data_IF_401117213124
#
_entry.id   IF_401117213124
#
_cell.length_a   1.000
_cell.length_b   1.000
_cell.length_c   1.000
_cell.angle_alpha   90.00
_cell.angle_beta   90.00
_cell.angle_gamma   90.00
#
_symmetry.space_group_name_H-M   'P 1'
#
loop_
_entity.id
_entity.type
_entity.pdbx_description
1 polymer ?
#
# COMPACT_ATOMS: atom_id res chain seq x y z
N UNK A 1 -39.60 -54.74 7.81
CA UNK A 1 -40.48 -54.44 8.80
C UNK A 1 -40.57 -52.87 9.53
N UNK A 2 -42.04 -52.65 8.86
CA UNK A 2 -42.61 -51.24 9.43
C UNK A 2 -42.36 -51.24 11.13
N UNK A 3 -42.23 -49.95 12.04
CA UNK A 3 -42.97 -49.67 13.26
C UNK A 3 -42.82 -48.17 12.81
N UNK A 4 -43.39 -47.30 13.41
CA UNK A 4 -44.14 -46.43 13.82
C UNK A 4 -43.17 -45.43 14.67
N UNK A 5 -43.21 -43.82 14.34
CA UNK A 5 -43.99 -43.23 14.94
C UNK A 5 -44.02 -42.35 16.32
N UNK A 6 -42.99 -41.05 16.43
CA UNK A 6 -43.91 -40.07 17.20
C UNK A 6 -43.69 -38.64 17.10
N UNK A 7 -44.56 -37.79 16.29
CA UNK A 7 -43.99 -36.44 16.18
C UNK A 7 -43.88 -36.12 17.82
N UNK A 8 -42.98 -34.66 18.11
CA UNK A 8 -43.26 -34.42 18.66
C UNK A 8 -42.43 -32.71 18.42
N UNK A 9 -44.03 -32.13 18.04
CA UNK A 9 -43.72 -29.95 18.02
C UNK A 9 -43.56 -29.52 19.37
N UNK A 10 -42.17 -29.10 19.21
CA UNK A 10 -41.92 -28.17 20.25
C UNK A 10 -41.31 -26.92 20.02
N UNK A 11 -42.59 -26.32 19.04
CA UNK A 11 -42.65 -24.76 19.87
C UNK A 11 -41.74 -23.91 20.79
N UNK A 12 -40.36 -23.59 20.66
CA UNK A 12 -39.52 -22.71 21.27
C UNK A 12 -39.06 -21.69 21.12
N UNK A 13 -39.74 -20.20 21.41
CA UNK A 13 -39.00 -18.61 21.72
C UNK A 13 -38.10 -18.26 21.15
N UNK A 14 -37.99 -17.66 19.95
CA UNK A 14 -37.13 -16.52 19.47
C UNK A 14 -36.69 -15.92 20.53
N UNK A 15 -35.35 -15.63 20.36
CA UNK A 15 -34.58 -14.48 20.98
C UNK A 15 -33.45 -14.08 20.30
N UNK A 16 -34.19 -13.14 19.32
CA UNK A 16 -33.39 -12.10 18.72
C UNK A 16 -32.47 -11.02 19.51
N UNK A 17 -31.18 -11.21 20.22
CA UNK A 17 -30.52 -10.60 20.78
C UNK A 17 -30.02 -9.85 19.69
N UNK A 18 -30.52 -8.65 19.44
CA UNK A 18 -29.80 -7.28 18.65
C UNK A 18 -29.25 -6.61 19.17
N UNK A 19 -27.82 -7.51 19.40
CA UNK A 19 -27.11 -6.75 19.45
C UNK A 19 -26.37 -5.67 18.44
N UNK A 20 -26.83 -4.06 18.60
CA UNK A 20 -26.41 -2.89 17.77
C UNK A 20 -25.20 -2.99 17.69
N UNK A 21 -24.06 -3.18 16.74
CA UNK A 21 -22.70 -3.17 16.93
C UNK A 21 -22.53 -1.84 16.10
N UNK A 22 -22.38 -0.88 17.09
CA UNK A 22 -21.83 0.25 17.22
C UNK A 22 -20.92 0.21 16.42
N UNK A 23 -20.74 0.95 14.57
CA UNK A 23 -19.65 0.90 13.65
C UNK A 23 -18.23 1.35 14.40
N UNK A 24 -17.07 0.32 14.53
CA UNK A 24 -15.95 1.09 15.13
C UNK A 24 -15.44 2.02 14.85
N UNK A 25 -15.26 3.33 15.25
CA UNK A 25 -14.76 4.12 14.75
C UNK A 25 -13.70 4.35 13.91
N UNK A 26 -13.46 5.13 12.64
CA UNK A 26 -11.97 5.01 12.08
C UNK A 26 -11.10 5.19 12.93
N UNK A 27 -10.16 4.15 12.73
CA UNK A 27 -8.54 4.12 13.74
C UNK A 27 -8.07 4.68 13.33
N UNK A 28 -6.87 5.96 13.91
CA UNK A 28 -6.37 6.97 13.06
C UNK A 28 -5.26 6.12 12.17
N UNK A 29 -5.15 6.60 11.08
CA UNK A 29 -4.70 6.08 9.79
C UNK A 29 -3.18 5.61 9.54
N UNK A 30 -2.53 4.76 9.87
CA UNK A 30 -0.95 4.94 9.50
C UNK A 30 -0.40 5.85 8.11
N UNK A 31 1.03 6.61 8.55
CA UNK A 31 1.54 7.49 7.48
C UNK A 31 1.52 6.61 6.24
N UNK A 32 1.43 4.98 6.05
CA UNK A 32 1.52 4.64 4.67
C UNK A 32 0.48 4.31 4.36
N UNK A 33 -1.00 4.16 4.55
CA UNK A 33 -2.51 4.23 4.85
C UNK A 33 -2.40 6.01 4.08
N UNK A 34 -1.99 6.73 4.58
CA UNK A 34 -2.33 8.03 4.24
C UNK A 34 -1.81 8.27 2.34
N UNK A 35 -0.66 7.69 2.53
CA UNK A 35 -0.12 7.92 1.16
C UNK A 35 -0.93 7.25 0.17
N UNK A 36 -1.21 5.71 0.01
CA UNK A 36 -2.22 5.27 -0.39
C UNK A 36 -3.45 5.85 -0.46
N UNK A 37 -4.49 6.49 0.15
CA UNK A 37 -6.10 7.51 0.26
C UNK A 37 -5.39 8.56 -0.69
N UNK A 38 -4.19 9.30 -1.16
CA UNK A 38 -4.41 10.47 -1.74
C UNK A 38 -3.66 9.84 -3.11
N UNK A 39 -4.68 10.76 -3.96
CA UNK A 39 -4.80 10.58 -5.59
C UNK A 39 -3.71 10.65 -5.91
N UNK A 40 -3.09 9.58 -7.10
CA UNK A 40 -1.60 9.31 -7.47
C UNK A 40 -1.63 10.91 -8.53
N UNK A 41 -2.78 11.39 -9.63
CA UNK A 41 -2.79 12.23 -10.38
C UNK A 41 -4.41 12.68 -10.20
N UNK A 42 -4.55 14.11 -10.88
CA UNK A 42 -5.85 14.07 -11.33
C UNK A 42 -6.07 13.77 -12.82
N UNK A 43 -5.29 13.53 -13.72
CA UNK A 43 -5.02 12.63 -14.97
C UNK A 43 -6.06 11.40 -14.97
N UNK A 44 -6.64 11.26 -15.76
CA UNK A 44 -7.52 9.90 -15.50
C UNK A 44 -6.63 8.52 -16.48
N UNK A 45 -5.69 9.05 -17.14
CA UNK A 45 -4.94 8.05 -17.74
C UNK A 45 -4.05 7.93 -17.00
N UNK A 46 -3.16 8.38 -16.31
CA UNK A 46 -1.98 8.24 -15.39
C UNK A 46 -2.87 7.39 -14.41
N UNK A 47 -4.02 7.55 -13.73
CA UNK A 47 -4.83 7.07 -12.71
C UNK A 47 -5.64 5.58 -12.95
N UNK A 48 -5.44 5.44 -14.40
CA UNK A 48 -5.94 4.23 -14.65
C UNK A 48 -5.00 3.48 -15.04
N UNK A 49 -3.47 3.65 -15.21
CA UNK A 49 -2.09 3.29 -15.34
C UNK A 49 -1.68 2.54 -14.20
N UNK A 50 -1.88 3.52 -12.95
CA UNK A 50 -1.60 3.25 -11.77
C UNK A 50 -2.15 1.89 -10.98
N UNK A 51 -3.55 2.16 -11.13
CA UNK A 51 -4.63 1.05 -11.00
C UNK A 51 -4.25 -0.21 -11.57
N UNK A 52 -4.31 -0.29 -12.65
CA UNK A 52 -3.48 -1.32 -13.47
C UNK A 52 -2.65 -2.20 -13.38
N UNK A 53 -1.60 -1.23 -12.76
CA UNK A 53 0.12 -1.49 -12.06
C UNK A 53 -0.18 -2.18 -10.75
N UNK A 54 -1.13 -1.67 -9.58
CA UNK A 54 -1.69 -2.26 -8.44
C UNK A 54 -2.38 -3.54 -8.53
N UNK A 55 -3.34 -3.47 -9.41
CA UNK A 55 -3.78 -5.09 -10.01
C UNK A 55 -3.20 -5.69 -10.74
N UNK A 56 -2.01 -5.66 -11.13
CA UNK A 56 -1.13 -6.63 -11.67
C UNK A 56 -0.05 -7.28 -10.36
N UNK A 57 0.17 -5.88 -9.79
CA UNK A 57 1.14 -6.26 -8.20
C UNK A 57 0.24 -7.35 -7.60
N UNK A 58 -0.93 -6.91 -7.32
CA UNK A 58 -1.81 -7.93 -6.51
C UNK A 58 -1.79 -9.84 -6.98
N UNK A 59 -1.73 -9.07 -8.43
CA UNK A 59 -1.97 -10.82 -9.08
C UNK A 59 -0.45 -11.18 -9.51
N UNK A 60 0.74 -10.95 -8.83
CA UNK A 60 2.54 -11.13 -9.21
C UNK A 60 2.94 -10.75 -10.35
N UNK A 61 2.31 -10.33 -11.00
CA UNK A 61 2.42 -9.30 -12.40
C UNK A 61 3.45 -8.69 -12.29
N UNK A 62 4.70 -8.71 -11.94
CA UNK A 62 5.22 -7.23 -11.91
C UNK A 62 5.94 -6.67 -12.96
N UNK A 63 6.20 -7.63 -14.12
CA UNK A 63 6.70 -7.00 -15.16
C UNK A 63 5.66 -5.97 -15.88
N UNK A 64 4.59 -6.38 -15.92
CA UNK A 64 3.20 -5.64 -16.54
C UNK A 64 3.24 -3.86 -15.52
N UNK A 65 3.04 -4.60 -14.25
CA UNK A 65 3.21 -3.23 -13.14
C UNK A 65 4.20 -2.35 -13.34
N UNK A 66 5.38 -2.94 -13.41
CA UNK A 66 6.66 -1.62 -13.93
C UNK A 66 5.97 -1.25 -15.04
N UNK A 67 5.88 -1.68 -16.41
CA UNK A 67 5.39 -0.98 -17.60
C UNK A 67 4.66 -0.09 -17.08
N UNK A 68 3.83 -0.24 -17.05
CA UNK A 68 2.25 0.26 -16.54
C UNK A 68 3.03 2.25 -16.02
N UNK A 69 3.32 1.96 -15.01
CA UNK A 69 4.01 2.64 -13.90
C UNK A 69 4.90 3.34 -14.62
N UNK A 70 6.14 2.89 -15.70
CA UNK A 70 6.86 3.75 -16.59
C UNK A 70 6.32 4.37 -17.75
N UNK A 71 4.65 4.34 -18.00
CA UNK A 71 3.95 4.13 -18.94
C UNK A 71 3.54 5.86 -18.42
N UNK A 72 3.08 5.74 -17.28
CA UNK A 72 2.79 7.08 -16.71
C UNK A 72 3.57 8.09 -16.32
N UNK A 73 4.51 7.54 -15.80
CA UNK A 73 5.68 8.50 -15.92
C UNK A 73 6.26 8.75 -17.30
N UNK A 74 6.19 8.31 -18.33
CA UNK A 74 6.13 9.10 -19.49
C UNK A 74 5.26 10.31 -19.70
N UNK A 75 4.14 10.45 -19.06
CA UNK A 75 3.10 11.30 -19.18
C UNK A 75 3.21 12.43 -17.97
N UNK A 76 3.73 11.70 -17.01
CA UNK A 76 4.26 12.64 -15.89
C UNK A 76 5.41 12.15 -15.51
N UNK A 77 6.69 12.94 -15.79
CA UNK A 77 7.83 12.26 -15.63
C UNK A 77 8.24 12.75 -13.95
N UNK A 78 7.64 13.96 -13.43
CA UNK A 78 8.20 14.74 -12.13
C UNK A 78 7.03 14.04 -10.88
N UNK A 79 6.31 12.85 -11.40
CA UNK A 79 5.22 12.58 -10.63
C UNK A 79 6.05 11.83 -9.30
N UNK A 80 5.90 12.24 -8.06
CA UNK A 80 6.46 11.68 -6.96
C UNK A 80 5.88 10.26 -6.34
N UNK A 81 4.55 10.35 -6.85
CA UNK A 81 3.55 9.53 -6.10
C UNK A 81 3.60 7.52 -7.24
N UNK A 82 4.04 8.29 -8.40
CA UNK A 82 4.22 7.96 -9.12
C UNK A 82 5.80 6.82 -9.04
N UNK A 83 6.86 7.77 -8.88
CA UNK A 83 8.44 6.75 -8.48
C UNK A 83 8.50 5.92 -6.98
N UNK A 84 7.26 6.88 -5.99
CA UNK A 84 6.85 5.95 -5.13
C UNK A 84 6.51 4.01 -5.09
N UNK A 85 5.65 4.58 -5.93
CA UNK A 85 5.14 3.27 -6.04
C UNK A 85 5.44 2.09 -7.00
N UNK A 86 6.48 2.60 -8.24
CA UNK A 86 7.76 1.70 -8.61
C UNK A 86 8.86 1.72 -7.58
N UNK A 87 9.36 2.11 -6.62
CA UNK A 87 10.47 1.87 -5.89
C UNK A 87 9.55 0.47 -4.69
N UNK A 88 8.57 0.36 -4.09
CA UNK A 88 7.63 -0.45 -3.81
C UNK A 88 7.70 -1.91 -4.85
N UNK A 89 7.75 -1.24 -5.73
CA UNK A 89 7.88 -2.84 -6.79
C UNK A 89 8.81 -3.15 -6.49
N UNK A 90 10.15 -2.35 -6.74
CA UNK A 90 11.26 -2.84 -7.11
C UNK A 90 11.84 -3.44 -5.90
N UNK A 91 11.39 -3.15 -4.71
CA UNK A 91 11.31 -3.98 -3.47
C UNK A 91 10.64 -5.31 -3.35
N UNK A 92 9.88 -5.38 -3.74
CA UNK A 92 8.85 -6.71 -4.26
C UNK A 92 9.20 -7.85 -5.18
N UNK A 93 9.92 -7.25 -5.97
CA UNK A 93 11.18 -7.71 -7.17
C UNK A 93 12.33 -8.07 -6.47
N UNK A 94 13.06 -7.39 -5.26
CA UNK A 94 14.52 -8.44 -4.55
C UNK A 94 15.34 -7.00 -5.39
N UNK A 95 14.56 -6.45 -5.92
CA UNK A 95 15.76 -4.85 -6.42
C UNK A 95 16.24 -4.00 -5.65
N UNK A 96 16.51 -3.96 -4.48
CA UNK A 96 17.04 -3.11 -3.60
C UNK A 96 17.69 -1.96 -3.89
N UNK A 97 18.41 -1.82 -4.96
CA UNK A 97 19.56 -0.93 -5.75
C UNK A 97 18.30 -0.11 -6.29
N UNK A 98 17.57 -0.94 -7.43
CA UNK A 98 16.56 0.09 -7.71
C UNK A 98 15.36 0.90 -6.76
N UNK A 99 14.67 0.31 -6.01
CA UNK A 99 14.14 0.65 -5.19
C UNK A 99 14.24 2.07 -4.44
N UNK A 100 15.75 1.87 -4.24
CA UNK A 100 16.35 2.91 -3.36
C UNK A 100 16.62 4.22 -3.79
N UNK A 101 16.95 3.98 -5.45
CA UNK A 101 17.34 5.08 -6.12
C UNK A 101 15.41 5.74 -6.77
N UNK A 102 14.81 4.69 -7.03
CA UNK A 102 13.21 5.53 -7.38
C UNK A 102 12.50 6.31 -6.08
N UNK A 103 13.01 5.53 -4.87
CA UNK A 103 12.35 6.51 -3.94
C UNK A 103 13.56 7.84 -3.33
N UNK A 104 14.68 7.66 -3.91
CA UNK A 104 15.09 9.10 -3.91
C UNK A 104 14.78 9.82 -4.27
N UNK A 105 14.34 9.54 -6.20
CA UNK A 105 13.71 10.63 -6.98
C UNK A 105 12.74 10.58 -6.88
N UNK A 106 11.53 10.00 -5.86
CA UNK A 106 9.93 10.80 -5.69
C UNK A 106 10.56 11.46 -4.64
N UNK A 107 11.44 11.32 -3.35
CA UNK A 107 11.83 12.91 -2.32
C UNK A 107 12.41 14.37 -3.48
N UNK A 108 12.66 13.78 -3.93
CA UNK A 108 13.69 14.87 -5.05
C UNK A 108 12.01 15.89 -5.38
N UNK A 109 11.09 15.47 -6.04
CA UNK A 109 9.58 15.43 -6.35
C UNK A 109 8.67 15.77 -5.38
N UNK A 110 8.53 15.34 -4.19
CA UNK A 110 7.32 15.27 -3.34
C UNK A 110 7.58 16.59 -2.55
N UNK A 111 8.27 17.76 -2.68
CA UNK A 111 8.36 18.85 -1.94
C UNK A 111 7.88 18.60 -0.78
N UNK A 112 6.74 19.49 0.01
CA UNK A 112 6.34 19.90 1.53
C UNK A 112 5.49 18.36 1.93
N UNK A 113 5.46 17.23 1.30
CA UNK A 113 5.20 16.09 1.40
C UNK A 113 5.99 15.09 2.43
N UNK A 114 5.20 15.93 3.69
CA UNK A 114 6.11 14.66 5.02
C UNK A 114 5.97 13.47 4.80
N UNK A 115 4.66 13.16 4.60
CA UNK A 115 4.16 11.34 4.98
C UNK A 115 4.26 10.91 3.60
N UNK A 116 4.62 11.07 2.47
CA UNK A 116 5.07 11.10 1.08
C UNK A 116 6.53 10.34 1.43
N UNK A 117 7.38 11.51 1.67
CA UNK A 117 9.00 11.63 1.96
C UNK A 117 9.14 10.71 3.37
N UNK A 118 8.69 10.55 4.24
CA UNK A 118 8.62 9.34 5.19
C UNK A 118 8.18 8.04 4.42
N UNK A 119 7.51 7.93 3.82
CA UNK A 119 7.23 6.77 3.14
C UNK A 119 8.23 6.27 2.57
N UNK A 120 9.16 7.01 1.22
CA UNK A 120 9.74 7.01 0.73
C UNK A 120 11.17 6.74 1.70
N UNK A 121 11.62 7.21 2.55
CA UNK A 121 12.44 6.67 3.53
C UNK A 121 12.83 5.91 4.44
N UNK A 122 11.45 4.73 4.83
CA UNK A 122 11.43 3.77 5.29
C UNK A 122 11.24 2.72 3.69
N UNK A 123 11.14 3.23 2.79
CA UNK A 123 11.55 2.23 1.32
C UNK A 123 13.52 2.45 1.22
N UNK A 124 13.53 3.43 1.20
CA UNK A 124 15.10 3.41 1.37
C UNK A 124 15.81 2.90 2.49
N UNK A 125 15.07 2.92 3.51
CA UNK A 125 16.08 1.73 4.77
C UNK A 125 15.95 0.56 4.79
N UNK A 126 14.63 0.39 3.93
CA UNK A 126 14.51 -1.52 3.67
C UNK A 126 15.15 -2.22 2.68
N UNK A 127 15.38 -1.20 2.18
CA UNK A 127 16.49 -1.34 0.34
C UNK A 127 17.96 -1.66 1.09
N UNK A 128 18.42 -0.71 1.84
CA UNK A 128 19.84 -0.71 2.13
C UNK A 128 20.25 -1.69 3.19
N UNK A 129 19.01 -2.08 3.86
CA UNK A 129 19.25 -2.81 4.99
C UNK A 129 19.17 -4.50 3.94
N UNK A 130 18.11 -4.69 2.82
CA UNK A 130 18.44 -5.94 2.18
C UNK A 130 19.62 -5.70 1.17
N UNK A 131 20.62 -4.84 1.17
CA UNK A 131 21.99 -4.59 0.84
C UNK A 131 23.15 -4.73 1.98
N UNK A 132 22.52 -5.20 3.21
CA UNK A 132 23.47 -5.49 4.13
C UNK A 132 23.99 -4.26 4.86
N UNK A 133 23.46 -2.81 4.42
CA UNK A 133 24.16 -1.49 5.09
C UNK A 133 22.82 -1.00 6.08
N UNK A 134 23.02 -1.72 7.04
CA UNK A 134 22.07 -1.94 8.37
C UNK A 134 22.25 -0.41 8.78
N UNK A 135 23.47 0.58 9.24
CA UNK A 135 24.16 1.78 9.72
C UNK A 135 23.10 2.38 8.45
N UNK A 136 22.97 2.50 6.95
CA UNK A 136 22.26 3.35 6.48
C UNK A 136 20.96 3.00 6.44
N UNK A 137 20.12 2.26 6.59
CA UNK A 137 18.91 1.90 6.84
C UNK A 137 18.57 2.13 7.90
N UNK A 138 19.14 2.27 8.87
CA UNK A 138 18.84 2.79 10.71
C UNK A 138 18.83 4.64 10.68
N UNK A 139 19.54 4.66 9.57
CA UNK A 139 19.92 6.71 9.15
C UNK A 139 18.33 6.80 8.54
N UNK A 140 17.81 5.89 7.67
CA UNK A 140 17.13 6.57 7.15
C UNK A 140 15.28 6.20 7.78
N UNK A 141 15.40 5.38 8.43
CA UNK A 141 14.60 4.83 9.37
C UNK A 141 14.26 6.09 10.44
N UNK A 142 14.91 6.71 10.90
CA UNK A 142 15.20 8.01 11.58
C UNK A 142 14.88 9.05 10.87
N UNK A 143 15.08 9.24 9.68
CA UNK A 143 15.04 10.61 8.68
C UNK A 143 13.03 10.30 8.56
N UNK A 144 12.93 9.06 8.16
CA UNK A 144 11.52 8.88 8.10
C UNK A 144 10.77 9.52 9.35
N UNK A 145 10.95 8.65 10.37
CA UNK A 145 10.41 8.87 11.55
C UNK A 145 10.43 10.64 11.83
N UNK A 146 11.38 11.19 12.02
CA UNK A 146 11.90 12.91 12.31
C UNK A 146 10.57 13.78 11.54
N UNK A 147 10.23 13.22 9.85
CA UNK A 147 9.05 13.54 9.51
C UNK A 147 8.03 13.88 9.72
N UNK A 148 7.48 12.64 10.76
CA UNK A 148 6.21 12.59 11.04
C UNK A 148 6.13 12.90 12.40
N UNK A 149 7.00 13.09 13.31
CA UNK A 149 6.88 13.49 14.65
C UNK A 149 6.25 15.03 14.59
#
# INVERSE_FOLDING_TARGET
MRRFSLSILFLLAAFAAGCAALPPAPAPKTPEEKVASTPVSSSGAVVALADSARTDVAAGNYASASAALERALRIEPRNARLWHELAQLKLKQGDASQAANMAARSNSWAGADKVLRAANWRVIGEAKRALGDETGANAAFDKADKLIR
#
